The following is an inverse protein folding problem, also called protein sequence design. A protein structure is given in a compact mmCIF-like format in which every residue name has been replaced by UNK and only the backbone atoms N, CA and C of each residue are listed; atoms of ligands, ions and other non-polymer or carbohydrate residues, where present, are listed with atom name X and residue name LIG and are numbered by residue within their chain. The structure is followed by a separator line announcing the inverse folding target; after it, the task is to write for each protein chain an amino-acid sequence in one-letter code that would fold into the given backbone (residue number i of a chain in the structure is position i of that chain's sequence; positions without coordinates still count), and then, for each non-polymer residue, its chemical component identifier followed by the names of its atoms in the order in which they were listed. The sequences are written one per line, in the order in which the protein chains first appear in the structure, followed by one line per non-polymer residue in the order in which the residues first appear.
data_IF_124363712843
#
_entry.id   IF_124363712843
#
_cell.length_a   1.000
_cell.length_b   1.000
_cell.length_c   1.000
_cell.angle_alpha   90.00
_cell.angle_beta   90.00
_cell.angle_gamma   90.00
#
_symmetry.space_group_name_H-M   'P 1'
#
loop_
_entity.id
_entity.type
_entity.pdbx_description
1 polymer ?
#
# COMPACT_ATOMS: atom_id res chain seq x y z
N UNK A 1 -13.30 -9.91 12.25
CA UNK A 1 -12.35 -9.55 10.66
C UNK A 1 -10.87 -8.90 11.13
N UNK A 2 -10.07 -9.36 10.01
CA UNK A 2 -8.68 -8.68 10.36
C UNK A 2 -8.48 -7.36 9.81
N UNK A 3 -7.69 -6.57 11.32
CA UNK A 3 -7.73 -5.30 10.81
C UNK A 3 -6.39 -5.19 10.17
N UNK A 4 -6.49 -4.56 9.07
CA UNK A 4 -5.29 -3.99 7.90
C UNK A 4 -5.12 -3.02 7.94
N UNK A 5 -4.17 -2.11 7.68
CA UNK A 5 -3.60 -0.26 6.95
C UNK A 5 -3.32 -0.46 6.51
N UNK A 6 -3.28 0.18 5.25
CA UNK A 6 -2.37 0.46 4.03
C UNK A 6 -1.98 1.87 4.36
N UNK A 7 -0.74 2.74 4.57
CA UNK A 7 0.27 3.72 5.04
C UNK A 7 0.74 3.96 3.10
N UNK A 8 0.31 4.88 2.85
CA UNK A 8 0.69 5.64 1.14
C UNK A 8 1.45 6.69 2.18
N UNK A 9 2.89 6.46 1.29
CA UNK A 9 3.81 6.99 1.54
C UNK A 9 4.51 7.57 0.20
N UNK A 10 5.06 9.33 0.42
CA UNK A 10 5.53 10.02 -0.08
C UNK A 10 7.00 9.67 -0.93
N UNK A 11 7.38 10.51 -1.65
CA UNK A 11 8.74 10.06 -2.39
C UNK A 11 9.48 9.97 -1.43
N UNK A 12 9.55 11.02 -0.46
CA UNK A 12 10.55 11.16 1.32
C UNK A 12 10.27 9.99 2.03
N UNK A 13 9.09 9.07 1.81
CA UNK A 13 8.48 8.05 2.57
C UNK A 13 8.04 8.52 3.82
N UNK A 14 7.42 9.48 3.88
CA UNK A 14 6.52 10.36 5.03
C UNK A 14 5.15 9.55 4.58
N UNK A 15 4.67 9.10 5.65
CA UNK A 15 3.05 8.90 5.77
C UNK A 15 2.34 10.21 5.47
N UNK A 16 2.08 10.07 4.03
CA UNK A 16 1.13 11.22 3.91
C UNK A 16 -0.86 11.08 3.91
N UNK A 17 -1.08 9.15 4.17
CA UNK A 17 -2.35 8.72 4.04
C UNK A 17 -2.46 7.45 5.27
N UNK A 18 -3.49 7.18 5.65
CA UNK A 18 -3.66 5.96 6.12
C UNK A 18 -5.04 5.28 5.62
N UNK A 19 -5.26 4.40 4.99
CA UNK A 19 -6.59 3.51 4.89
C UNK A 19 -6.63 2.53 6.00
N UNK A 20 -7.68 2.37 6.22
CA UNK A 20 -8.13 0.91 7.09
C UNK A 20 -8.80 0.04 6.30
N UNK A 21 -7.99 -1.03 6.07
CA UNK A 21 -8.41 -2.39 5.55
C UNK A 21 -9.19 -3.19 6.27
N UNK A 22 -10.35 -3.48 5.91
CA UNK A 22 -11.45 -4.84 6.26
C UNK A 22 -11.14 -5.88 5.76
N UNK A 23 -10.42 -7.29 5.82
CA UNK A 23 -10.42 -7.67 4.78
C UNK A 23 -10.10 -9.18 5.71
N UNK A 24 -10.85 -10.39 4.34
CA UNK A 24 -11.06 -11.70 5.36
C UNK A 24 -9.92 -12.07 5.23
N UNK A 25 -8.42 -11.84 4.65
CA UNK A 25 -7.35 -12.40 4.65
C UNK A 25 -6.12 -11.89 4.36
N UNK A 26 -4.70 -11.92 4.43
CA UNK A 26 -3.59 -11.45 3.91
C UNK A 26 -3.58 -11.35 2.51
N UNK A 27 -4.31 -11.82 1.58
CA UNK A 27 -3.89 -12.02 0.26
C UNK A 27 -5.65 -10.89 -0.50
N UNK A 28 -6.45 -10.91 0.24
CA UNK A 28 -7.40 -9.74 0.09
C UNK A 28 -6.68 -8.16 0.47
N UNK A 29 -5.73 -8.38 1.30
CA UNK A 29 -5.94 -7.07 1.83
C UNK A 29 -4.14 -6.51 0.72
N UNK A 30 -3.50 -7.65 0.71
CA UNK A 30 -2.27 -6.50 -0.51
C UNK A 30 -3.19 -6.79 -1.79
N UNK A 31 -4.20 -7.40 -2.24
CA UNK A 31 -5.26 -7.32 -4.02
C UNK A 31 -5.58 -5.23 -3.90
N UNK A 32 -6.23 -4.90 -2.20
CA UNK A 32 -6.47 -3.91 -2.05
C UNK A 32 -5.41 -2.43 -2.28
N UNK A 33 -3.79 -3.10 -1.13
CA UNK A 33 -2.63 -2.56 -1.15
C UNK A 33 -2.25 -1.81 -2.33
N UNK A 34 -2.35 -2.86 -3.25
CA UNK A 34 -1.52 -2.73 -4.46
C UNK A 34 -2.35 -1.92 -5.74
N UNK A 35 -3.53 -1.79 -5.69
CA UNK A 35 -4.60 -1.26 -6.14
C UNK A 35 -4.66 0.56 -5.65
N UNK A 36 -4.07 0.82 -4.32
CA UNK A 36 -3.23 2.26 -4.11
C UNK A 36 -1.92 2.39 -4.69
N UNK A 37 -1.70 1.76 -5.03
CA UNK A 37 -0.43 1.61 -5.76
C UNK A 37 -0.04 2.27 -7.08
N UNK A 38 -0.16 3.74 -6.99
CA UNK A 38 -0.45 4.48 -8.31
C UNK A 38 1.06 5.46 -8.12
N UNK A 39 0.94 6.55 -7.72
CA UNK A 39 2.38 7.54 -7.94
C UNK A 39 3.18 6.85 -6.79
N UNK A 40 2.64 6.64 -5.76
CA UNK A 40 2.92 6.57 -4.23
C UNK A 40 3.30 4.91 -3.64
N UNK A 41 4.31 4.53 -2.88
CA UNK A 41 4.63 3.61 -2.14
C UNK A 41 3.16 3.51 -0.84
N UNK A 42 3.41 1.77 -0.93
CA UNK A 42 2.28 1.51 0.27
C UNK A 42 2.59 0.59 0.60
N UNK A 43 2.81 0.88 2.17
CA UNK A 43 3.17 -0.03 3.18
C UNK A 43 2.01 -0.79 3.66
N UNK A 44 1.94 -2.22 3.50
CA UNK A 44 0.68 -2.76 4.24
C UNK A 44 1.05 -3.60 5.74
N UNK A 45 0.44 -3.01 6.68
CA UNK A 45 0.11 -3.40 7.97
C UNK A 45 -1.06 -4.10 8.72
N UNK A 46 -1.02 -5.18 9.77
CA UNK A 46 -1.31 -5.64 10.32
C UNK A 46 -1.07 -5.47 11.81
N UNK A 47 -1.59 -4.50 12.58
CA UNK A 47 -1.49 -4.21 13.93
C UNK A 47 -0.15 -3.35 13.47
N UNK A 48 0.63 -4.44 14.57
CA UNK A 48 2.14 -3.99 14.84
C UNK A 48 2.78 -4.87 13.18
N UNK A 49 2.49 -5.67 12.69
CA UNK A 49 2.89 -6.66 11.63
C UNK A 49 3.49 -5.97 10.73
N UNK A 50 4.50 -5.51 10.01
CA UNK A 50 4.31 -5.15 8.40
C UNK A 50 4.23 -6.71 7.25
N UNK A 51 3.59 -6.65 6.87
CA UNK A 51 2.80 -7.83 5.81
C UNK A 51 3.62 -7.72 4.46
N UNK A 52 3.06 -6.33 4.06
CA UNK A 52 4.12 -6.07 2.73
C UNK A 52 4.30 -4.99 2.64
N UNK A 53 5.17 -4.61 1.57
CA UNK A 53 5.68 -2.97 1.08
C UNK A 53 5.17 -3.13 -0.89
N UNK A 54 4.59 -2.47 -1.24
CA UNK A 54 4.48 -1.83 -2.76
C UNK A 54 4.87 -0.89 -2.96
N UNK A 55 6.12 -1.08 -3.89
CA UNK A 55 6.39 0.34 -4.41
C UNK A 55 5.85 0.67 -5.87
N UNK A 56 5.40 1.93 -5.62
CA UNK A 56 5.00 2.57 -6.96
C UNK A 56 6.61 2.20 -7.92
N UNK A 57 6.57 1.59 -8.87
CA UNK A 57 7.67 1.61 -9.94
C UNK A 57 6.91 3.18 -10.49
N UNK A 58 8.09 3.76 -10.83
CA UNK A 58 8.06 5.51 -11.86
C UNK A 58 7.52 4.39 -12.93
N UNK A 59 6.14 4.20 -13.92
CA UNK A 59 5.96 4.65 -14.73
C UNK A 59 6.90 4.77 -15.80
N UNK A 60 7.33 3.56 -16.43
CA UNK A 60 8.44 4.00 -17.50
C UNK A 60 7.93 5.27 -18.18
N UNK A 61 8.52 6.46 -18.72
CA UNK A 61 7.92 7.47 -19.45
C UNK A 61 7.15 6.55 -20.90
N UNK A 62 6.29 6.94 -20.75
CA UNK A 62 5.18 6.29 -21.95
C UNK A 62 6.09 7.10 -23.54
N UNK A 63 7.07 6.75 -23.94
CA UNK A 63 7.75 7.88 -25.07
C UNK A 63 6.64 7.82 -26.07
N UNK A 64 6.06 8.96 -26.29
CA UNK A 64 4.80 9.45 -27.16
C UNK A 64 5.35 10.09 -28.77
#
# INVERSE_FOLDING_TARGET
MLHYRAYLLDEHRHVISAANLFCADEQAAKERAQQLVDANDVELWQLDRRIAVFKSHPRPPSDH
#
